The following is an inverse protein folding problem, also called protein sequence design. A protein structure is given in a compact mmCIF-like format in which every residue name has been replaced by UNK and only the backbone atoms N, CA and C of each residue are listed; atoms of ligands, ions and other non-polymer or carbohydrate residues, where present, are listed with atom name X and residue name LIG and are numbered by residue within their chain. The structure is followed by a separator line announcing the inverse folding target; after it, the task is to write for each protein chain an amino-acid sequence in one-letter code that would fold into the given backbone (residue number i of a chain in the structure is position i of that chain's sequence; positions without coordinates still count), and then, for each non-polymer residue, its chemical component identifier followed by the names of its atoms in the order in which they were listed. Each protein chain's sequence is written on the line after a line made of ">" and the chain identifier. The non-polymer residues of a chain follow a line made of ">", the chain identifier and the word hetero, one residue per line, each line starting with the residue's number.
data_IF_740302524125
#
_entry.id   IF_740302524125
#
_cell.length_a   1.000
_cell.length_b   1.000
_cell.length_c   1.000
_cell.angle_alpha   90.00
_cell.angle_beta   90.00
_cell.angle_gamma   90.00
#
_symmetry.space_group_name_H-M   'P 1'
#
loop_
_entity.id
_entity.type
_entity.pdbx_description
1 polymer ?
#
# COMPACT_ATOMS: atom_id res chain seq x y z
N UNK A 1 -20.91 0.16 15.24
CA UNK A 1 -19.95 1.48 14.36
C UNK A 1 -18.87 0.03 13.69
N UNK A 2 -18.82 0.40 12.78
CA UNK A 2 -17.19 -0.09 12.33
C UNK A 2 -16.05 0.01 12.76
N UNK A 3 -15.18 -1.25 13.02
CA UNK A 3 -13.62 -0.77 13.40
C UNK A 3 -12.79 -0.19 12.77
N UNK A 4 -12.30 0.67 13.20
CA UNK A 4 -11.45 1.49 12.18
C UNK A 4 -10.15 1.18 11.68
N UNK A 5 -9.61 0.02 12.13
CA UNK A 5 -8.64 -0.85 11.95
C UNK A 5 -8.76 -1.42 10.21
N UNK A 6 -10.32 -2.36 10.24
CA UNK A 6 -11.21 -2.55 9.39
C UNK A 6 -11.86 -1.74 8.12
N UNK A 7 -12.11 -0.57 8.73
CA UNK A 7 -11.94 0.66 7.51
C UNK A 7 -11.06 0.91 6.87
N UNK A 8 -9.99 1.22 7.48
CA UNK A 8 -9.06 1.36 7.01
C UNK A 8 -7.78 0.49 6.03
N UNK A 9 -8.00 -0.60 6.47
CA UNK A 9 -7.67 -2.07 5.44
C UNK A 9 -8.62 -2.10 4.32
N UNK A 10 -9.77 -2.05 4.26
CA UNK A 10 -11.01 -1.91 3.34
C UNK A 10 -10.35 -0.13 1.95
N UNK A 11 -10.05 0.79 2.63
CA UNK A 11 -9.72 1.69 2.36
C UNK A 11 -8.29 1.85 1.58
N UNK A 12 -7.55 1.12 2.24
CA UNK A 12 -5.93 0.78 1.38
C UNK A 12 -6.05 -0.77 0.53
N UNK A 13 -7.10 -1.35 0.42
CA UNK A 13 -7.17 -2.42 -0.37
C UNK A 13 -7.42 -1.70 -1.54
N UNK A 14 -9.08 -0.95 -1.51
CA UNK A 14 -9.51 0.33 -2.36
C UNK A 14 -8.44 1.38 -2.96
N UNK A 15 -7.49 1.80 -2.68
CA UNK A 15 -6.37 2.34 -3.15
C UNK A 15 -5.79 2.01 -3.93
N UNK A 16 -5.50 0.43 -3.52
CA UNK A 16 -4.31 0.03 -4.34
C UNK A 16 -4.32 -0.59 -5.35
N UNK A 17 -6.02 -1.29 -5.52
CA UNK A 17 -6.62 -2.24 -6.84
C UNK A 17 -6.68 -1.11 -7.91
N UNK A 18 -5.60 -1.09 -9.23
CA UNK A 18 -5.96 -0.33 -9.83
C UNK A 18 -6.74 -1.07 -11.34
N UNK A 19 -6.20 -2.38 -11.02
CA UNK A 19 -6.88 -3.30 -12.59
C UNK A 19 -8.00 -3.75 -11.86
N UNK A 20 -9.42 -4.09 -12.96
CA UNK A 20 -10.44 -4.72 -13.64
C UNK A 20 -10.30 -6.34 -13.84
N UNK A 21 -10.20 -7.10 -13.35
CA UNK A 21 -10.02 -8.40 -13.67
C UNK A 21 -9.44 -9.34 -12.20
N UNK A 22 -10.06 -10.44 -12.57
CA UNK A 22 -9.61 -11.36 -11.49
C UNK A 22 -8.52 -12.34 -12.56
N UNK A 23 -7.15 -11.91 -11.47
CA UNK A 23 -5.39 -12.15 -12.65
C UNK A 23 -5.19 -12.85 -12.21
N UNK A 24 -4.16 -13.92 -13.05
CA UNK A 24 -3.67 -15.26 -11.81
C UNK A 24 -1.97 -14.44 -11.67
N UNK A 25 -1.38 -15.21 -10.79
CA UNK A 25 -0.11 -14.71 -10.68
C UNK A 25 0.85 -14.84 -11.39
N UNK A 26 0.70 -16.14 -12.25
CA UNK A 26 1.32 -15.75 -13.73
C UNK A 26 1.63 -14.70 -14.59
N UNK A 27 0.11 -14.28 -14.73
CA UNK A 27 -0.01 -12.90 -15.34
C UNK A 27 0.73 -11.60 -14.93
N UNK A 28 0.53 -11.24 -13.04
CA UNK A 28 0.69 -10.71 -12.57
C UNK A 28 2.08 -10.43 -12.54
N UNK A 29 3.43 -12.08 -12.87
CA UNK A 29 4.99 -11.70 -12.98
C UNK A 29 5.38 -11.34 -14.44
N UNK A 30 4.34 -11.96 -15.33
CA UNK A 30 4.46 -11.34 -16.64
C UNK A 30 4.61 -9.80 -16.71
N UNK A 31 3.40 -9.26 -15.70
CA UNK A 31 3.21 -7.50 -16.22
C UNK A 31 3.91 -7.07 -15.42
N UNK A 32 4.68 -7.97 -14.39
CA UNK A 32 6.08 -7.13 -13.40
C UNK A 32 7.26 -7.08 -13.96
N UNK A 33 7.61 -8.11 -15.14
CA UNK A 33 8.70 -8.31 -15.87
C UNK A 33 8.74 -7.32 -17.30
N UNK A 34 7.64 -8.01 -17.93
CA UNK A 34 7.66 -7.11 -19.20
C UNK A 34 7.03 -5.85 -19.55
N UNK A 35 5.94 -5.59 -18.67
CA UNK A 35 5.21 -4.33 -18.93
C UNK A 35 5.51 -3.02 -17.35
N UNK A 36 4.45 -2.42 -17.60
CA UNK A 36 4.34 -1.22 -16.61
C UNK A 36 3.76 -1.98 -15.59
N UNK A 37 4.84 -2.27 -14.29
CA UNK A 37 4.71 -2.81 -13.04
C UNK A 37 4.11 -2.10 -11.91
N UNK A 38 3.25 -0.69 -12.42
CA UNK A 38 2.28 0.25 -11.55
C UNK A 38 0.92 -0.80 -11.31
N UNK A 39 0.61 -0.47 -10.22
CA UNK A 39 -0.72 -1.48 -9.68
C UNK A 39 -0.84 -3.27 -9.90
N UNK A 40 0.47 -3.80 -9.99
CA UNK A 40 0.52 -5.19 -9.93
C UNK A 40 0.76 -5.42 -8.49
N UNK A 41 1.68 -5.02 -7.55
CA UNK A 41 1.54 -5.03 -6.33
C UNK A 41 -0.38 -5.10 -5.80
N UNK A 42 -1.02 -3.73 -6.20
CA UNK A 42 -2.36 -4.02 -5.60
C UNK A 42 -3.09 -4.67 -6.17
N UNK A 43 -3.25 -5.45 -7.35
CA UNK A 43 -4.00 -6.25 -8.27
C UNK A 43 -3.37 -7.83 -7.56
N UNK A 44 -2.46 -7.66 -7.19
CA UNK A 44 -2.36 -9.10 -6.02
C UNK A 44 -3.54 -9.87 -4.94
N UNK A 45 -3.78 -8.69 -4.27
CA UNK A 45 -4.86 -8.47 -3.65
C UNK A 45 -6.29 -9.21 -4.24
N UNK A 46 -6.58 -9.35 -5.86
CA UNK A 46 -7.65 -9.48 -6.23
C UNK A 46 -7.10 -11.39 -6.67
N UNK A 47 -6.29 -12.04 -6.66
CA UNK A 47 -6.03 -13.11 -6.41
C UNK A 47 -6.84 -14.16 -5.08
N UNK A 48 -6.82 -15.28 -5.62
CA UNK A 48 -7.62 -16.36 -5.04
C UNK A 48 -7.11 -16.51 -3.66
N UNK A 49 -6.04 -16.83 -4.18
CA UNK A 49 -5.21 -16.37 -2.31
C UNK A 49 -3.91 -15.50 -2.70
N UNK A 50 -3.82 -14.26 -1.85
CA UNK A 50 -3.51 -13.18 -2.30
C UNK A 50 -1.88 -13.80 -1.71
N UNK A 51 -1.58 -14.60 -0.70
CA UNK A 51 -0.78 -15.29 -0.19
C UNK A 51 0.57 -15.79 -1.21
N UNK A 52 -0.21 -16.14 -1.98
CA UNK A 52 0.70 -16.58 -3.36
C UNK A 52 1.52 -15.48 -4.08
N UNK A 53 0.90 -14.59 -3.86
CA UNK A 53 2.04 -13.06 -4.22
C UNK A 53 3.16 -12.77 -3.39
N UNK A 54 3.39 -13.35 -2.21
CA UNK A 54 4.25 -12.82 -1.14
C UNK A 54 5.56 -12.81 -1.83
N UNK A 55 6.17 -13.69 -2.65
CA UNK A 55 7.22 -13.57 -3.27
C UNK A 55 7.62 -12.82 -4.38
N UNK A 56 6.58 -12.57 -5.31
CA UNK A 56 6.44 -11.40 -6.19
C UNK A 56 6.68 -10.11 -5.10
N UNK A 57 5.57 -9.56 -4.25
CA UNK A 57 5.83 -8.44 -3.48
C UNK A 57 7.37 -8.32 -2.93
N UNK A 58 7.74 -9.15 -2.67
CA UNK A 58 9.24 -9.03 -1.98
C UNK A 58 10.07 -8.74 -2.70
N UNK A 59 10.14 -8.96 -4.28
CA UNK A 59 10.93 -8.91 -5.22
C UNK A 59 11.03 -7.20 -5.55
N UNK A 60 9.31 -6.87 -5.71
CA UNK A 60 9.28 -5.47 -5.92
C UNK A 60 9.71 -4.27 -4.83
N UNK A 61 10.22 -4.86 -3.52
CA UNK A 61 10.12 -3.60 -2.78
C UNK A 61 11.78 -2.84 -3.21
N UNK A 62 12.23 -4.24 -4.05
CA UNK A 62 14.00 -3.71 -4.62
C UNK A 62 13.22 -2.45 -5.83
N UNK A 63 12.32 -2.26 -6.49
CA UNK A 63 12.48 -2.07 -7.57
C UNK A 63 12.22 -0.32 -7.59
N UNK A 64 13.47 0.18 -9.04
CA UNK A 64 13.57 1.43 -8.86
C UNK A 64 12.79 2.72 -9.35
N UNK A 65 11.58 2.53 -9.36
CA UNK A 65 10.14 3.13 -9.38
C UNK A 65 9.85 3.52 -7.93
N UNK A 66 9.91 4.14 -6.80
CA UNK A 66 9.89 4.12 -5.42
C UNK A 66 7.78 4.45 -4.98
N UNK A 67 7.16 4.41 -6.32
CA UNK A 67 5.66 4.39 -5.75
C UNK A 67 5.05 2.58 -5.46
N UNK A 68 6.19 1.92 -6.98
CA UNK A 68 5.80 0.67 -6.89
C UNK A 68 6.37 0.06 -5.55
N UNK A 69 7.79 0.18 -5.29
CA UNK A 69 8.20 -0.54 -3.81
C UNK A 69 7.07 -0.16 -2.56
N UNK A 70 6.48 1.53 -2.85
CA UNK A 70 5.56 1.53 -1.62
C UNK A 70 4.23 0.97 -1.70
N UNK A 71 3.64 0.50 -3.15
CA UNK A 71 2.65 -0.28 -3.25
C UNK A 71 2.73 -1.86 -2.99
N UNK A 72 3.84 -1.98 -3.42
CA UNK A 72 4.68 -3.61 -2.72
C UNK A 72 4.44 -3.33 -1.12
N UNK A 73 5.06 -2.54 -0.54
CA UNK A 73 5.42 -3.15 1.22
C UNK A 73 3.81 -2.75 1.76
N UNK A 74 3.07 -2.19 1.01
CA UNK A 74 1.37 -1.62 1.75
C UNK A 74 0.88 -2.88 1.63
N UNK A 75 0.78 -3.54 0.01
CA UNK A 75 0.24 -5.12 0.13
C UNK A 75 0.87 -5.64 0.98
N UNK A 76 2.09 -6.17 1.36
CA UNK A 76 2.33 -6.84 2.02
C UNK A 76 2.20 -6.45 2.91
N UNK A 77 1.70 -5.18 3.98
CA UNK A 77 1.70 -4.79 5.22
C UNK A 77 -0.38 -5.35 5.25
N UNK A 78 -1.30 -5.24 4.24
CA UNK A 78 -2.19 -5.88 4.38
C UNK A 78 -2.45 -7.15 4.19
N UNK A 79 -0.97 -8.24 3.89
CA UNK A 79 -1.36 -9.50 4.33
C UNK A 79 -0.65 -9.90 5.28
N UNK A 80 -0.55 -8.60 6.14
CA UNK A 80 0.37 -9.01 7.46
C UNK A 80 2.01 -9.28 7.92
N UNK A 81 2.38 -8.78 6.46
CA UNK A 81 4.18 -9.45 6.16
C UNK A 81 4.65 -7.92 6.35
N UNK A 82 5.93 -7.85 7.09
CA UNK A 82 6.50 -6.68 7.84
C UNK A 82 7.69 -6.52 6.73
N UNK A 83 8.03 -7.39 5.72
CA UNK A 83 9.37 -7.42 4.76
C UNK A 83 9.22 -5.62 4.49
N UNK A 84 8.18 -5.11 4.18
CA UNK A 84 7.91 -4.26 3.65
C UNK A 84 8.12 -2.60 4.32
N UNK A 85 8.34 -2.82 5.80
CA UNK A 85 8.95 -1.83 6.42
C UNK A 85 9.62 -0.41 6.64
N UNK A 86 11.37 -1.05 5.77
CA UNK A 86 12.07 -0.30 5.51
C UNK A 86 12.07 0.53 4.24
N UNK A 87 10.82 0.25 3.42
CA UNK A 87 10.58 1.22 2.37
C UNK A 87 9.05 1.72 3.01
N UNK A 88 8.52 1.44 4.27
CA UNK A 88 7.40 2.38 4.78
C UNK A 88 8.37 3.53 5.41
N UNK A 89 9.35 3.12 6.43
CA UNK A 89 9.64 4.08 7.29
C UNK A 89 11.18 4.75 6.20
N UNK A 90 10.93 4.33 5.04
CA UNK A 90 12.43 5.46 4.49
C UNK A 90 12.33 6.89 4.24
N UNK A 91 13.26 7.54 3.84
CA UNK A 91 13.01 8.87 3.67
C UNK A 91 11.96 8.93 2.43
N UNK A 92 10.54 9.96 3.23
CA UNK A 92 9.67 10.13 1.50
C UNK A 92 10.63 10.44 0.48
N UNK A 93 10.03 9.97 -0.77
CA UNK A 93 10.47 10.16 -1.84
C UNK A 93 9.00 10.88 -2.25
N UNK A 94 8.47 11.94 -2.67
CA UNK A 94 7.74 12.51 -3.16
C UNK A 94 7.69 12.79 -4.51
N UNK A 95 6.88 11.51 -5.12
CA UNK A 95 7.37 11.17 -6.71
C UNK A 95 5.89 11.92 -7.58
N UNK A 96 4.75 12.31 -6.51
CA UNK A 96 3.78 12.74 -7.12
C UNK A 96 3.21 14.13 -6.54
N UNK A 97 2.10 15.08 -6.84
CA UNK A 97 1.56 15.62 -6.43
C UNK A 97 0.22 15.49 -5.26
N UNK A 98 -0.07 13.64 -6.15
CA UNK A 98 -1.18 13.57 -5.57
C UNK A 98 -1.63 12.68 -3.80
N UNK A 99 -0.27 12.40 -3.25
CA UNK A 99 -0.59 12.29 -1.69
C UNK A 99 -0.75 10.97 -1.67
N UNK A 100 -1.04 10.04 -2.86
CA UNK A 100 -1.45 8.86 -2.59
C UNK A 100 -0.32 7.79 -2.05
N UNK A 101 1.01 8.34 -1.98
CA UNK A 101 1.93 7.25 -1.08
C UNK A 101 2.26 7.50 -0.07
N UNK A 102 1.71 8.92 0.61
CA UNK A 102 1.38 9.21 2.17
C UNK A 102 0.85 8.47 2.54
N UNK A 103 -0.54 8.16 1.79
CA UNK A 103 -2.23 7.43 2.27
C UNK A 103 -1.47 6.07 2.87
N UNK A 104 -0.76 5.47 1.55
CA UNK A 104 -0.36 4.09 1.47
C UNK A 104 0.65 4.05 2.92
N UNK A 105 1.46 4.32 3.06
CA UNK A 105 2.41 4.26 3.96
C UNK A 105 1.38 4.84 5.32
N UNK A 106 0.85 5.73 5.45
CA UNK A 106 0.89 5.85 6.84
C UNK A 106 -0.69 4.62 7.46
N UNK A 107 -1.22 3.96 6.42
CA UNK A 107 -2.24 2.99 6.34
C UNK A 107 -1.54 1.85 6.86
N UNK A 108 -0.69 1.64 5.71
CA UNK A 108 0.08 0.59 6.14
C UNK A 108 0.96 0.15 7.28
N UNK A 109 1.22 1.35 7.71
CA UNK A 109 1.94 1.32 9.17
C UNK A 109 1.21 0.76 10.70
N UNK A 110 0.24 1.83 10.61
CA UNK A 110 -1.02 1.58 11.23
C UNK A 110 -1.67 -0.04 11.27
N UNK A 111 -1.72 -0.70 10.03
CA UNK A 111 -1.94 -1.83 10.40
C UNK A 111 -1.44 -2.39 10.58
N UNK A 112 0.32 -2.50 10.90
CA UNK A 112 1.53 -3.08 11.41
C UNK A 112 1.77 -2.87 12.61
N UNK A 113 0.73 -2.27 13.33
CA UNK A 113 0.98 -1.48 14.35
C UNK A 113 2.68 -0.47 14.69
N UNK A 114 2.86 -0.05 13.37
CA UNK A 114 3.80 0.78 13.91
C UNK A 114 3.38 2.05 14.06
N UNK A 115 4.88 2.77 14.52
CA UNK A 115 4.07 4.60 14.63
C UNK A 115 4.26 5.37 13.18
N UNK A 116 3.26 5.99 12.77
CA UNK A 116 3.10 6.67 11.96
C UNK A 116 4.06 8.08 11.80
N UNK A 117 4.98 8.18 11.04
CA UNK A 117 5.19 9.40 11.21
C UNK A 117 5.02 10.72 10.88
N UNK A 118 5.60 11.74 11.20
CA UNK A 118 4.81 12.82 11.61
C UNK A 118 4.52 13.34 10.21
N UNK A 119 3.13 13.68 9.53
CA UNK A 119 3.11 14.32 7.98
C UNK A 119 4.13 14.92 7.86
N UNK A 120 4.89 15.20 6.51
CA UNK A 120 5.39 15.49 5.87
C UNK A 120 4.58 16.89 5.98
N UNK A 121 4.98 18.56 6.35
CA UNK A 121 4.46 19.47 6.29
C UNK A 121 4.56 19.97 4.82
N UNK A 122 3.80 19.42 4.11
CA UNK A 122 2.93 20.39 2.67
C UNK A 122 2.29 19.01 1.37
N UNK A 123 1.16 19.21 1.66
CA UNK A 123 -0.04 18.97 0.75
C UNK A 123 -1.00 19.04 1.27
N UNK A 124 -2.24 19.30 1.03
CA UNK A 124 -3.72 19.35 1.35
C UNK A 124 -3.98 18.16 0.45
N UNK A 125 -3.71 16.92 0.98
CA UNK A 125 -4.02 15.76 0.29
C UNK A 125 -5.59 15.73 -0.22
N UNK A 126 -6.29 15.69 -1.28
CA UNK A 126 -7.07 15.57 -2.11
C UNK A 126 -8.23 14.59 -1.32
N UNK A 127 -7.50 13.41 -0.39
CA UNK A 127 -8.64 12.16 0.21
C UNK A 127 -8.47 12.60 1.61
N UNK A 128 -8.96 13.72 1.82
CA UNK A 128 -9.58 14.13 3.32
C UNK A 128 -10.20 13.31 4.14
N UNK A 129 -11.30 12.29 3.23
CA UNK A 129 -12.06 11.32 4.28
C UNK A 129 -11.04 10.26 4.45
N UNK A 130 -10.20 10.31 3.57
CA UNK A 130 -8.82 9.12 3.77
C UNK A 130 -7.96 9.18 5.14
N UNK A 131 -7.75 10.59 5.39
CA UNK A 131 -6.95 11.48 6.63
C UNK A 131 -7.89 11.10 7.91
N UNK A 132 -9.13 11.04 7.26
CA UNK A 132 -10.01 11.21 8.78
C UNK A 132 -9.89 9.37 9.53
N UNK A 133 -9.93 8.39 8.83
CA UNK A 133 -9.75 7.02 8.85
C UNK A 133 -8.55 6.68 9.51
N UNK A 134 -6.99 7.69 8.54
CA UNK A 134 -6.03 7.45 10.03
C UNK A 134 -5.75 8.36 11.12
N UNK A 135 -6.72 9.32 11.06
CA UNK A 135 -6.56 9.76 12.55
C UNK A 135 -8.07 9.29 13.87
N UNK A 136 -8.80 8.44 13.40
CA UNK A 136 -9.84 7.48 13.71
C UNK A 136 -8.69 6.27 13.85
N UNK A 137 -8.33 5.80 13.47
CA UNK A 137 -6.90 4.34 13.85
C UNK A 137 -6.60 4.64 15.13
N UNK A 138 -5.48 5.81 14.87
CA UNK A 138 -4.44 6.55 15.79
C UNK A 138 -5.42 6.34 16.99
N UNK A 139 -6.58 6.91 17.67
CA UNK A 139 -6.93 7.38 18.46
C UNK A 139 -7.35 6.32 19.51
N UNK A 140 -7.24 4.92 18.64
CA UNK A 140 -7.62 3.80 19.48
C UNK A 140 -6.64 2.82 19.75
N UNK A 141 -5.34 3.23 19.58
CA UNK A 141 -4.30 2.58 19.68
C UNK A 141 -3.92 3.20 21.30
#
# INVERSE_FOLDING_TARGET
>A
MTDPRKALREALAQALRQGPDPTTLAALERRARDGVPYGVAGDALGLADPREALPLLQRMLGHENWIVAVEAAATLALLGDRSGLTVLTGPARSATNSNIESFLIHAALLLLGEPVPPPERRSRSVFLDREALIDAACKRS
#
